data_IF_735494058623
#
_entry.id   IF_735494058623
#
_cell.length_a   1.000
_cell.length_b   1.000
_cell.length_c   1.000
_cell.angle_alpha   90.00
_cell.angle_beta   90.00
_cell.angle_gamma   90.00
#
_symmetry.space_group_name_H-M   'P 1'
#
loop_
_entity.id
_entity.type
_entity.pdbx_description
1 polymer ?
#
# COMPACT_ATOMS: atom_id res chain seq x y z
N UNK A 1 -52.18 -38.35 -30.41
CA UNK A 1 -51.42 -37.07 -29.27
C UNK A 1 -50.80 -37.12 -28.59
N UNK A 2 -49.53 -36.71 -29.01
CA UNK A 2 -48.09 -36.97 -27.90
C UNK A 2 -47.81 -35.75 -27.93
N UNK A 3 -47.54 -35.56 -26.07
CA UNK A 3 -47.63 -34.50 -25.05
C UNK A 3 -45.80 -34.40 -24.79
N UNK A 4 -44.89 -33.90 -25.62
CA UNK A 4 -44.01 -33.44 -25.39
C UNK A 4 -43.84 -33.01 -23.52
N UNK A 5 -42.80 -33.58 -22.73
CA UNK A 5 -42.52 -32.57 -21.62
C UNK A 5 -41.06 -31.84 -21.75
N UNK A 6 -41.34 -30.37 -21.85
CA UNK A 6 -39.81 -29.87 -22.38
C UNK A 6 -39.38 -29.58 -20.65
N UNK A 7 -38.28 -30.24 -20.28
CA UNK A 7 -37.67 -30.58 -19.15
C UNK A 7 -36.81 -29.28 -19.05
N UNK A 8 -37.28 -28.46 -18.76
CA UNK A 8 -36.21 -26.80 -18.48
C UNK A 8 -35.55 -27.13 -17.14
N UNK A 9 -33.64 -27.22 -17.51
CA UNK A 9 -32.98 -27.27 -16.42
C UNK A 9 -32.27 -26.20 -16.24
N UNK A 10 -32.52 -25.77 -15.48
CA UNK A 10 -31.89 -24.74 -14.14
C UNK A 10 -30.28 -24.86 -14.18
N UNK A 11 -29.13 -24.70 -15.15
CA UNK A 11 -28.13 -24.71 -14.29
C UNK A 11 -27.87 -23.13 -13.19
N UNK A 12 -27.79 -23.65 -11.65
CA UNK A 12 -27.24 -23.00 -10.95
C UNK A 12 -25.90 -23.07 -11.37
N UNK A 13 -25.08 -21.58 -11.54
CA UNK A 13 -24.15 -21.44 -11.79
C UNK A 13 -23.41 -20.87 -10.17
N UNK A 14 -23.24 -21.65 -9.45
CA UNK A 14 -22.89 -21.16 -8.09
C UNK A 14 -21.17 -20.68 -8.30
N UNK A 15 -21.39 -19.08 -8.33
CA UNK A 15 -20.33 -18.03 -8.30
C UNK A 15 -19.66 -18.25 -6.90
N UNK A 16 -18.49 -18.77 -7.04
CA UNK A 16 -17.33 -19.68 -5.67
C UNK A 16 -17.23 -17.93 -5.93
N UNK A 17 -17.32 -17.13 -4.36
CA UNK A 17 -16.52 -16.29 -3.99
C UNK A 17 -15.22 -16.97 -3.91
N UNK A 18 -14.34 -15.91 -4.39
CA UNK A 18 -12.81 -16.07 -4.16
C UNK A 18 -12.68 -15.93 -2.54
N UNK A 19 -12.18 -16.43 -1.67
CA UNK A 19 -11.79 -16.39 -0.16
C UNK A 19 -11.13 -14.65 -0.38
N UNK A 20 -11.49 -14.00 0.57
CA UNK A 20 -10.88 -12.67 0.72
C UNK A 20 -9.24 -13.53 1.46
N UNK A 21 -7.73 -13.35 0.64
CA UNK A 21 -6.80 -13.68 1.54
C UNK A 21 -6.42 -13.10 2.46
N UNK A 22 -7.08 -13.11 3.67
CA UNK A 22 -6.85 -12.62 5.30
C UNK A 22 -5.81 -13.65 5.42
N UNK A 23 -4.79 -13.36 4.76
CA UNK A 23 -3.49 -14.26 4.69
C UNK A 23 -2.41 -13.49 5.89
N UNK A 24 -2.59 -12.05 6.29
CA UNK A 24 -1.83 -11.50 6.91
C UNK A 24 -1.71 -12.03 8.47
N UNK A 25 -0.61 -12.44 9.25
CA UNK A 25 0.26 -12.59 9.80
C UNK A 25 -0.62 -11.30 10.90
N UNK A 26 -0.64 -11.57 12.57
CA UNK A 26 -1.19 -11.03 13.18
C UNK A 26 -0.39 -9.72 13.75
N UNK A 27 0.86 -9.76 12.76
CA UNK A 27 1.71 -8.38 13.07
C UNK A 27 1.92 -8.04 11.50
N UNK A 28 1.21 -7.90 10.73
CA UNK A 28 0.81 -7.46 9.44
C UNK A 28 -0.35 -6.46 9.80
N UNK A 29 0.06 -5.17 8.76
CA UNK A 29 -0.61 -3.82 8.38
C UNK A 29 -0.84 -3.86 7.21
N UNK A 30 -1.53 -4.98 6.18
CA UNK A 30 -1.57 -4.80 4.80
C UNK A 30 -1.99 -3.23 3.97
N UNK A 31 -3.36 -3.30 4.56
CA UNK A 31 -3.98 -2.28 4.17
C UNK A 31 -3.48 -0.50 5.11
N UNK A 32 -4.21 0.26 4.48
CA UNK A 32 -4.24 1.35 5.03
C UNK A 32 -4.92 1.18 6.41
N UNK A 33 -5.88 1.26 6.80
CA UNK A 33 -7.03 0.72 7.79
C UNK A 33 -6.61 -0.76 8.75
N UNK A 34 -5.33 -1.36 8.47
CA UNK A 34 -4.77 -2.68 8.67
C UNK A 34 -6.17 -3.78 7.98
N UNK A 35 -7.01 -3.75 7.55
CA UNK A 35 -7.73 -5.16 6.77
C UNK A 35 -8.74 -3.82 5.89
N UNK A 36 -9.36 -4.72 4.73
CA UNK A 36 -9.75 -4.38 3.58
C UNK A 36 -11.04 -3.16 4.25
N UNK A 37 -11.84 -4.10 5.54
CA UNK A 37 -12.51 -3.26 6.45
C UNK A 37 -12.26 -1.65 6.87
N UNK A 38 -11.14 -2.05 6.71
CA UNK A 38 -10.22 -0.59 7.95
C UNK A 38 -10.72 -0.75 9.35
N UNK A 39 -11.11 -1.60 9.89
CA UNK A 39 -11.45 -1.77 10.97
C UNK A 39 -10.04 -1.30 11.99
N UNK A 40 -9.13 -0.23 11.56
CA UNK A 40 -7.65 -0.31 12.49
C UNK A 40 -7.70 -0.78 13.73
N UNK A 41 -7.96 -1.95 13.65
CA UNK A 41 -7.34 -2.98 15.21
C UNK A 41 -6.21 -3.91 15.08
N UNK A 42 -5.58 -3.74 16.15
CA UNK A 42 -4.42 -4.75 15.63
C UNK A 42 -4.66 -5.92 17.08
N UNK A 43 -4.45 -7.07 16.76
CA UNK A 43 -4.56 -8.19 17.72
C UNK A 43 -3.48 -8.89 18.55
N UNK A 44 -2.45 -7.54 18.23
CA UNK A 44 -1.46 -7.93 18.98
C UNK A 44 -1.63 -6.93 20.30
N UNK A 45 -1.19 -7.67 21.37
CA UNK A 45 -1.58 -8.05 22.96
C UNK A 45 -0.36 -7.85 23.18
N UNK A 46 0.95 -7.53 22.90
CA UNK A 46 1.99 -7.33 23.99
C UNK A 46 2.21 -6.08 24.86
N UNK A 47 1.33 -4.91 23.86
CA UNK A 47 1.64 -3.85 24.44
C UNK A 47 -0.11 -3.52 25.36
N UNK A 48 -0.09 -3.40 26.49
CA UNK A 48 -1.53 -3.32 27.19
C UNK A 48 -1.30 -1.79 28.18
N UNK A 49 -2.30 -2.20 29.60
CA UNK A 49 -2.36 -0.78 30.23
C UNK A 49 -1.17 -0.57 31.53
N UNK A 50 -0.32 -2.47 31.63
CA UNK A 50 0.24 -2.63 32.69
C UNK A 50 1.42 -1.79 31.86
N UNK A 51 2.51 -1.83 31.04
CA UNK A 51 3.26 -1.57 30.38
C UNK A 51 3.64 -0.43 29.67
N UNK A 52 2.31 -0.08 29.04
CA UNK A 52 2.23 1.15 27.82
C UNK A 52 3.02 2.40 28.48
N UNK A 53 3.53 2.46 29.60
CA UNK A 53 4.00 3.78 30.12
C UNK A 53 5.65 3.46 30.16
N UNK A 54 6.19 2.36 29.49
CA UNK A 54 7.22 1.77 29.80
C UNK A 54 7.76 1.58 28.04
N UNK A 55 6.89 2.23 27.08
CA UNK A 55 7.25 1.89 25.74
C UNK A 55 8.52 3.28 25.68
N UNK A 56 9.20 2.60 24.27
CA UNK A 56 10.76 3.47 23.42
C UNK A 56 10.11 3.04 22.64
N UNK A 57 11.19 4.12 21.80
CA UNK A 57 11.32 3.89 20.74
C UNK A 57 12.25 2.87 20.17
N UNK A 58 11.67 1.71 19.53
CA UNK A 58 13.40 0.48 19.14
C UNK A 58 13.94 1.18 17.88
N UNK A 59 13.80 1.92 17.09
CA UNK A 59 14.84 2.19 16.16
C UNK A 59 14.11 3.84 15.53
N UNK A 60 14.60 4.81 14.32
CA UNK A 60 14.25 5.74 13.80
C UNK A 60 15.08 5.31 12.15
N UNK A 61 14.50 5.83 11.49
CA UNK A 61 14.90 6.27 10.39
C UNK A 61 14.21 7.50 9.92
N UNK A 62 14.99 7.96 9.45
CA UNK A 62 15.51 9.45 8.39
C UNK A 62 15.43 9.38 7.04
N UNK A 63 14.46 9.54 6.39
CA UNK A 63 13.92 9.80 5.14
C UNK A 63 14.55 10.77 4.35
N UNK A 64 15.31 12.07 5.27
CA UNK A 64 15.97 12.95 4.36
C UNK A 64 14.94 13.98 3.46
N UNK A 65 13.38 13.66 3.79
CA UNK A 65 12.42 14.05 3.27
C UNK A 65 12.67 16.00 4.46
N UNK A 66 12.56 17.09 3.72
CA UNK A 66 12.39 18.35 4.37
C UNK A 66 11.49 18.95 3.40
N UNK A 67 10.09 18.87 2.25
CA UNK A 67 9.85 19.46 1.69
C UNK A 67 8.44 19.74 2.47
N UNK A 68 7.71 18.27 3.37
CA UNK A 68 6.60 18.47 3.51
C UNK A 68 5.94 17.65 4.60
N UNK A 69 6.90 16.64 4.78
CA UNK A 69 6.84 15.76 6.08
C UNK A 69 5.54 14.56 5.54
N UNK A 70 5.87 13.60 6.43
CA UNK A 70 4.89 12.17 6.07
C UNK A 70 3.31 12.29 6.45
N UNK A 71 2.97 11.94 4.99
CA UNK A 71 1.29 12.07 5.31
C UNK A 71 0.51 10.77 4.81
N UNK A 72 1.29 9.48 5.58
CA UNK A 72 0.89 7.89 5.17
C UNK A 72 0.49 7.04 6.21
N UNK A 73 0.27 6.46 5.80
CA UNK A 73 -0.02 4.83 6.82
C UNK A 73 1.13 3.92 6.37
N UNK A 74 2.19 3.72 6.92
CA UNK A 74 2.71 2.57 6.60
C UNK A 74 2.59 1.30 6.39
N UNK A 75 2.41 0.85 5.24
CA UNK A 75 1.80 -0.68 5.00
C UNK A 75 3.50 -1.35 5.51
N UNK A 76 3.37 -2.69 6.27
CA UNK A 76 3.70 -3.78 6.90
C UNK A 76 3.07 -5.51 5.86
N UNK A 77 4.22 -5.89 5.67
CA UNK A 77 4.01 -7.13 4.79
C UNK A 77 5.50 -8.11 5.19
N UNK A 78 4.57 -8.86 5.97
CA UNK A 78 5.88 -9.96 5.55
C UNK A 78 6.95 -9.68 6.23
N UNK A 79 7.09 -8.84 7.89
CA UNK A 79 8.58 -8.11 8.25
C UNK A 79 8.82 -6.74 7.61
N UNK A 80 8.55 -6.84 6.43
CA UNK A 80 8.90 -5.22 5.30
C UNK A 80 7.78 -4.01 6.03
N UNK A 81 8.12 -2.96 6.46
CA UNK A 81 7.72 -1.65 6.26
C UNK A 81 7.98 -0.96 5.15
N UNK A 82 6.50 -0.73 4.23
CA UNK A 82 6.81 0.01 3.25
C UNK A 82 6.34 1.59 2.84
N UNK A 83 7.22 2.72 2.71
CA UNK A 83 6.51 3.71 3.17
C UNK A 83 6.55 4.74 2.06
N UNK A 84 5.90 6.06 2.14
CA UNK A 84 6.86 6.96 0.67
C UNK A 84 6.60 8.07 1.58
N UNK A 85 7.47 9.20 0.25
CA UNK A 85 7.86 10.89 0.89
C UNK A 85 7.34 11.30 0.01
N UNK A 86 7.35 12.87 -0.06
CA UNK A 86 7.39 13.91 -0.61
C UNK A 86 8.11 13.57 -1.80
N UNK A 87 7.26 13.90 -2.84
CA UNK A 87 8.04 13.88 -4.18
C UNK A 87 8.38 12.79 -4.83
N UNK A 88 7.20 11.69 -4.17
CA UNK A 88 7.13 10.30 -4.55
C UNK A 88 8.68 9.37 -4.78
N UNK A 89 8.90 9.39 -3.64
CA UNK A 89 9.59 8.74 -3.06
C UNK A 89 9.24 7.28 -1.94
N UNK A 90 10.11 6.21 -2.13
CA UNK A 90 9.24 4.66 -1.93
C UNK A 90 10.57 4.07 -1.28
N UNK A 91 10.05 3.91 0.05
CA UNK A 91 11.67 2.87 1.24
C UNK A 91 10.76 1.75 1.79
N UNK A 92 11.52 1.10 1.42
CA UNK A 92 11.83 -0.59 2.33
C UNK A 92 12.12 -0.46 3.23
N UNK A 93 11.93 -0.92 4.78
CA UNK A 93 12.61 -1.02 5.45
C UNK A 93 12.07 -2.48 6.41
N UNK A 94 13.27 -2.98 6.87
CA UNK A 94 12.68 -4.27 7.82
C UNK A 94 12.07 -3.28 8.92
N UNK A 95 11.04 -4.17 9.07
CA UNK A 95 9.99 -3.51 10.48
C UNK A 95 10.37 -3.71 12.15
N UNK A 96 11.80 -4.70 11.69
CA UNK A 96 11.85 -5.10 13.47
C UNK A 96 12.78 -3.60 13.77
N UNK A 97 13.91 -3.32 12.60
CA UNK A 97 14.86 -2.92 13.01
C UNK A 97 15.09 -1.38 12.64
N UNK A 98 14.58 -0.96 11.52
CA UNK A 98 14.30 0.38 10.52
C UNK A 98 15.43 0.14 9.30
N UNK A 99 16.38 -1.19 9.43
CA UNK A 99 17.05 -0.97 8.26
C UNK A 99 16.91 -1.07 6.74
N UNK A 100 17.07 0.27 6.51
CA UNK A 100 16.56 0.01 4.58
C UNK A 100 17.04 -1.22 3.97
N UNK A 101 16.42 -1.95 3.12
CA UNK A 101 16.47 -2.86 2.02
C UNK A 101 16.49 -2.06 1.03
N UNK A 102 15.52 -1.06 0.20
CA UNK A 102 15.86 -0.50 -0.76
C UNK A 102 15.36 0.50 -0.68
N UNK A 103 15.01 1.81 -1.86
CA UNK A 103 14.66 3.03 -1.97
C UNK A 103 14.67 2.96 -3.75
N UNK A 104 13.38 3.49 -3.92
CA UNK A 104 13.30 4.16 -5.29
C UNK A 104 12.81 5.96 -5.01
N UNK A 105 13.54 6.08 -5.77
CA UNK A 105 13.25 7.68 -6.64
C UNK A 105 12.47 7.88 -7.71
N UNK A 106 11.45 8.21 -7.33
CA UNK A 106 10.61 8.76 -9.07
C UNK A 106 11.37 9.82 -9.73
N UNK A 107 11.42 10.47 -11.18
CA UNK A 107 12.20 11.45 -11.78
C UNK A 107 11.35 12.36 -11.84
N UNK A 108 10.47 13.04 -10.75
CA UNK A 108 9.91 13.88 -10.68
C UNK A 108 10.86 15.32 -10.92
N UNK A 109 10.32 16.17 -12.04
CA UNK A 109 10.88 17.67 -12.45
C UNK A 109 11.21 17.83 -11.44
N UNK A 110 12.52 18.83 -10.50
CA UNK A 110 12.30 19.96 -10.00
C UNK A 110 11.41 21.20 -9.54
N UNK A 111 11.21 21.31 -11.02
CA UNK A 111 10.59 22.51 -11.36
C UNK A 111 8.89 22.07 -11.62
N UNK A 112 8.58 20.80 -11.04
CA UNK A 112 7.08 20.02 -11.11
C UNK A 112 6.89 20.88 -9.29
N UNK A 113 5.53 21.50 -9.64
CA UNK A 113 4.69 22.46 -8.27
C UNK A 113 3.28 21.42 -8.56
N UNK A 114 2.90 21.01 -7.62
CA UNK A 114 1.68 20.83 -7.20
C UNK A 114 0.40 21.53 -6.46
N UNK A 115 -0.41 21.77 -6.88
CA UNK A 115 -1.52 22.74 -6.28
C UNK A 115 -1.77 22.16 -4.73
N UNK A 116 -1.88 21.18 -4.18
CA UNK A 116 -2.21 20.95 -2.71
C UNK A 116 -0.80 20.81 -2.31
N UNK A 117 0.62 20.87 -2.77
CA UNK A 117 1.74 20.36 -2.27
C UNK A 117 2.11 19.39 -2.57
N UNK A 118 3.84 18.73 -1.97
CA UNK A 118 4.16 17.49 -2.21
C UNK A 118 4.20 16.10 -2.12
N UNK A 119 3.39 16.27 -1.09
CA UNK A 119 2.78 14.96 -0.21
C UNK A 119 2.37 13.61 -1.18
N UNK A 120 3.36 12.42 -0.87
CA UNK A 120 2.35 11.36 -1.23
C UNK A 120 1.74 10.65 0.00
N UNK A 121 0.97 9.93 -0.61
CA UNK A 121 -0.81 9.43 0.18
C UNK A 121 -0.16 8.27 0.98
N UNK A 122 0.65 7.20 0.15
CA UNK A 122 0.88 6.27 0.84
C UNK A 122 1.38 4.97 -0.75
N UNK A 123 1.54 3.87 -0.29
CA UNK A 123 1.25 3.06 -1.17
C UNK A 123 0.58 2.14 -0.79
N UNK A 124 0.11 0.58 -1.91
CA UNK A 124 0.10 -0.49 -2.00
C UNK A 124 0.59 -1.62 -2.32
N UNK A 125 0.61 -2.60 -1.67
CA UNK A 125 1.33 -4.05 -2.38
C UNK A 125 0.83 -5.04 -2.09
N UNK A 126 0.97 -5.86 -3.32
CA UNK A 126 -0.23 -7.19 -3.69
C UNK A 126 1.01 -7.64 -4.76
N UNK A 127 0.59 -8.78 -5.00
CA UNK A 127 1.21 -9.55 -6.01
C UNK A 127 2.89 -9.47 -6.26
N UNK A 128 3.79 -9.29 -5.32
CA UNK A 128 4.68 -8.90 -5.24
C UNK A 128 5.10 -7.63 -6.02
N UNK A 129 4.59 -6.53 -5.79
CA UNK A 129 4.73 -5.51 -6.34
C UNK A 129 4.19 -4.49 -5.09
N UNK A 130 5.10 -3.28 -5.28
CA UNK A 130 4.68 -1.82 -4.38
C UNK A 130 4.23 -0.91 -5.44
N UNK A 131 2.66 -0.46 -4.97
CA UNK A 131 2.38 0.68 -6.33
C UNK A 131 2.23 1.66 -5.59
N UNK A 132 2.39 2.61 -6.39
CA UNK A 132 2.50 4.50 -5.81
C UNK A 132 1.92 5.24 -6.87
N UNK A 133 0.99 5.76 -6.44
CA UNK A 133 0.09 6.93 -7.38
C UNK A 133 1.33 8.50 -7.33
N UNK A 134 1.48 8.60 -8.48
CA UNK A 134 2.51 9.92 -8.58
C UNK A 134 1.57 11.33 -8.54
N UNK A 135 2.40 12.21 -8.13
CA UNK A 135 1.97 13.74 -8.47
C UNK A 135 1.67 13.89 -9.30
N UNK A 136 2.66 13.61 -10.23
CA UNK A 136 2.14 13.91 -11.90
C UNK A 136 0.97 12.83 -12.62
N UNK A 137 0.62 12.17 -11.68
CA UNK A 137 -0.76 11.46 -12.33
C UNK A 137 -0.37 9.99 -12.91
N UNK A 138 0.74 9.87 -12.31
CA UNK A 138 0.74 8.14 -12.97
C UNK A 138 1.13 6.92 -12.02
N UNK A 139 0.77 5.91 -12.08
CA UNK A 139 0.45 4.77 -11.58
C UNK A 139 2.34 3.96 -11.84
N UNK A 140 3.11 3.62 -10.92
CA UNK A 140 3.93 3.26 -10.83
C UNK A 140 3.82 2.05 -9.94
N UNK A 141 4.52 0.48 -10.46
CA UNK A 141 4.38 -0.59 -10.11
C UNK A 141 6.36 -1.02 -9.67
N UNK A 142 6.46 -0.88 -8.62
CA UNK A 142 7.78 -1.62 -8.14
C UNK A 142 8.29 -2.97 -7.75
N UNK A 143 9.27 -3.82 -8.22
CA UNK A 143 9.74 -5.35 -7.87
C UNK A 143 9.66 -4.89 -6.22
N UNK A 144 8.98 -5.80 -5.55
CA UNK A 144 8.37 -5.70 -4.29
C UNK A 144 9.59 -5.96 -3.28
N UNK A 145 10.80 -6.91 -3.71
CA UNK A 145 11.83 -7.23 -3.20
C UNK A 145 13.32 -6.17 -3.60
N UNK A 146 12.95 -5.92 -4.76
CA UNK A 146 13.91 -4.44 -5.18
C UNK A 146 13.89 -3.61 -5.44
N UNK A 147 12.89 -2.93 -5.47
CA UNK A 147 12.63 -1.48 -5.49
C UNK A 147 12.23 -1.15 -7.01
N UNK A 148 13.27 -2.38 -7.76
CA UNK A 148 13.20 -1.84 -9.47
C UNK A 148 11.55 -1.28 -9.92
N UNK A 149 11.48 -0.34 -11.24
CA UNK A 149 10.46 -0.36 -11.45
C UNK A 149 10.26 -1.25 -12.38
N UNK A 150 9.00 -2.03 -12.46
CA UNK A 150 8.48 -3.18 -13.14
C UNK A 150 8.23 -2.42 -14.57
N UNK A 151 7.06 -1.27 -14.67
CA UNK A 151 6.21 -0.42 -15.24
C UNK A 151 5.75 0.69 -14.48
N UNK A 152 5.09 1.78 -15.27
CA UNK A 152 4.77 3.04 -15.13
C UNK A 152 3.99 2.94 -16.70
N UNK A 153 2.46 3.92 -15.79
CA UNK A 153 1.10 4.10 -16.96
C UNK A 153 0.78 5.46 -16.05
N UNK A 154 0.48 6.20 -17.47
CA UNK A 154 0.06 8.12 -16.71
C UNK A 154 -1.54 7.36 -17.13
N UNK A 155 -2.33 8.16 -16.07
CA UNK A 155 -3.65 7.84 -16.08
C UNK A 155 -4.32 9.10 -16.49
N UNK A 156 -3.95 10.52 -16.47
CA UNK A 156 -4.61 11.68 -17.01
C UNK A 156 -3.18 12.65 -17.16
N UNK A 157 -3.42 13.28 -18.04
CA UNK A 157 -2.79 14.37 -18.24
C UNK A 157 -2.47 15.54 -16.64
N UNK A 158 -1.32 15.74 -16.65
CA UNK A 158 -1.52 16.32 -14.71
C UNK A 158 -1.55 17.54 -15.04
N UNK A 159 -1.86 18.48 -16.70
CA UNK A 159 -2.32 20.19 -16.84
C UNK A 159 -3.53 19.81 -17.31
N UNK A 160 -4.35 19.24 -17.16
CA UNK A 160 -6.05 18.98 -17.57
C UNK A 160 -6.49 18.90 -15.96
N UNK A 161 -6.21 17.91 -15.55
CA UNK A 161 -6.82 17.70 -14.37
C UNK A 161 -6.52 18.14 -13.40
N UNK A 162 -5.98 19.06 -12.91
CA UNK A 162 -5.66 20.35 -11.87
C UNK A 162 -5.45 19.53 -10.52
N UNK A 163 -5.23 18.08 -10.72
CA UNK A 163 -4.97 17.25 -9.42
C UNK A 163 -3.21 17.07 -9.26
#
# INVERSE_FOLDING_TARGET
>A
MSRALVTLLLLLTATAAAPAQDGATSADWPHYGGTQASWRHSSLSQINTTNVKRIAPAWMFQTGDYEGGLQITPIVLDGVMYISTSRNRVFALDAATGTQKWQYTYPLPRSFTTFYGPWNRGVAVAHGKVYMGTLDNHVVALDQNTGKEVWRINVEDANQCGC
#
